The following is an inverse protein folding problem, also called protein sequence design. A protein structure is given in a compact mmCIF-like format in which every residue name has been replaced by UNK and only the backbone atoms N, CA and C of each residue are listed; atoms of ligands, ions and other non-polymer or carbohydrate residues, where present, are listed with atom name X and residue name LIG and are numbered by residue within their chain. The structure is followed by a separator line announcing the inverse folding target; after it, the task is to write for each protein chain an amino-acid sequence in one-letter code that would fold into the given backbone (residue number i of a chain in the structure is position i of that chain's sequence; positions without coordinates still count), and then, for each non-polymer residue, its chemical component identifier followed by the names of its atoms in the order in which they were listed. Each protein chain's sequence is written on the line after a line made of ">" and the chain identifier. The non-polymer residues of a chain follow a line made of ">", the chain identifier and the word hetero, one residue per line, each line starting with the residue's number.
data_IF_299074796373
#
_entry.id   IF_299074796373
#
_cell.length_a   1.000
_cell.length_b   1.000
_cell.length_c   1.000
_cell.angle_alpha   90.00
_cell.angle_beta   90.00
_cell.angle_gamma   90.00
#
_symmetry.space_group_name_H-M   'P 1'
#
loop_
_entity.id
_entity.type
_entity.pdbx_description
1 polymer ?
#
# COMPACT_ATOMS: atom_id res chain seq x y z
N UNK A 1 -3.59 -12.70 23.74
CA UNK A 1 -3.26 -12.81 22.71
C UNK A 1 -2.74 -13.43 22.30
N UNK A 2 -2.20 -14.33 21.32
CA UNK A 2 -1.71 -15.11 20.55
C UNK A 2 -0.83 -14.30 19.47
N UNK A 3 0.09 -15.04 19.48
CA UNK A 3 1.47 -14.53 18.16
C UNK A 3 0.61 -14.12 17.41
N UNK A 4 -0.05 -15.29 16.81
CA UNK A 4 -0.83 -15.05 15.38
C UNK A 4 -1.91 -13.78 15.51
N UNK A 5 -2.92 -13.80 16.68
CA UNK A 5 -3.62 -12.68 16.63
C UNK A 5 -3.04 -11.24 17.00
N UNK A 6 -1.72 -11.04 17.25
CA UNK A 6 -1.26 -9.77 17.37
C UNK A 6 -0.31 -9.91 15.90
N UNK A 7 -0.14 -10.41 14.66
CA UNK A 7 0.34 -10.31 13.81
C UNK A 7 -0.56 -9.77 12.54
N UNK A 8 -1.85 -10.61 13.09
CA UNK A 8 -2.97 -9.61 12.11
C UNK A 8 -3.28 -8.56 12.63
N UNK A 9 -3.59 -8.25 14.01
CA UNK A 9 -3.40 -6.78 14.26
C UNK A 9 -2.51 -6.07 13.97
N UNK A 10 -1.61 -5.98 13.86
CA UNK A 10 -0.21 -5.21 13.42
C UNK A 10 -0.25 -5.05 11.72
N UNK A 11 -0.50 -6.12 10.87
CA UNK A 11 -0.84 -6.52 9.53
C UNK A 11 -1.82 -5.25 9.17
N UNK A 12 -3.04 -5.48 9.89
CA UNK A 12 -4.44 -4.52 9.40
C UNK A 12 -4.48 -3.17 10.01
N UNK A 13 -3.25 -2.94 10.72
CA UNK A 13 -2.82 -1.55 11.37
C UNK A 13 -2.16 -1.34 10.71
N UNK A 14 -0.90 -1.48 9.99
CA UNK A 14 0.25 -0.86 8.99
C UNK A 14 -0.97 -0.92 7.55
N UNK A 15 -1.48 -1.69 7.51
CA UNK A 15 -2.45 -1.50 6.14
C UNK A 15 -3.74 -0.37 6.27
N UNK A 16 -4.30 -0.14 6.78
CA UNK A 16 -5.18 0.92 7.00
C UNK A 16 -4.23 2.09 7.79
N UNK A 17 -2.99 2.62 7.96
CA UNK A 17 -2.50 3.71 8.35
C UNK A 17 -1.50 4.16 6.68
N UNK A 18 -1.10 2.91 6.52
CA UNK A 18 -0.45 3.04 4.78
C UNK A 18 -1.14 3.19 4.12
N UNK A 19 -2.84 3.03 3.95
CA UNK A 19 -3.61 3.32 2.96
C UNK A 19 -4.16 4.83 3.17
N UNK A 20 -4.19 5.20 4.32
CA UNK A 20 -4.48 6.72 5.15
C UNK A 20 -3.66 7.45 4.70
N UNK A 21 -2.24 7.06 5.14
CA UNK A 21 -1.52 7.88 4.36
C UNK A 21 -1.40 8.56 2.69
N UNK A 22 -1.35 6.95 2.22
CA UNK A 22 -1.06 7.11 0.64
C UNK A 22 -2.54 8.50 0.65
N UNK A 23 -3.55 7.76 0.87
CA UNK A 23 -4.90 9.14 0.62
C UNK A 23 -4.80 10.39 0.55
N UNK A 24 -3.93 10.79 2.25
CA UNK A 24 -3.79 12.03 2.57
C UNK A 24 -2.81 12.56 1.58
N UNK A 25 -1.19 11.93 1.53
CA UNK A 25 -0.37 12.73 1.03
C UNK A 25 -0.32 12.62 -0.47
N UNK A 26 -0.68 11.48 -1.18
CA UNK A 26 -0.79 11.71 -2.33
C UNK A 26 -2.14 11.79 -3.43
N UNK A 27 -3.00 10.97 -2.83
CA UNK A 27 -4.59 11.38 -3.66
C UNK A 27 -4.91 12.54 -3.82
N UNK A 28 -5.09 12.70 -2.76
CA UNK A 28 -5.43 14.73 -2.14
C UNK A 28 -5.12 15.24 -2.83
N UNK A 29 -3.11 15.68 -2.69
CA UNK A 29 -2.91 16.38 -3.27
C UNK A 29 -2.95 16.16 -4.95
N UNK A 30 -2.92 15.03 -5.89
CA UNK A 30 -3.01 15.21 -6.67
C UNK A 30 -4.25 15.71 -7.37
N UNK A 31 -5.57 15.05 -7.19
CA UNK A 31 -6.52 15.66 -7.20
C UNK A 31 -6.76 16.85 -6.94
N UNK A 32 -6.27 17.75 -5.95
CA UNK A 32 -6.60 19.12 -5.46
C UNK A 32 -5.70 20.46 -6.80
N UNK A 33 -4.60 19.16 -7.40
CA UNK A 33 -3.68 19.98 -8.49
C UNK A 33 -4.78 20.52 -9.55
N UNK A 34 -5.77 19.68 -9.77
CA UNK A 34 -6.42 19.97 -11.54
C UNK A 34 -7.50 20.17 -10.78
N UNK A 35 -7.90 21.28 -11.58
CA UNK A 35 -9.32 22.10 -12.22
C UNK A 35 -10.18 20.92 -13.03
N UNK A 36 -10.51 20.65 -13.89
CA UNK A 36 -10.95 19.43 -14.71
C UNK A 36 -11.40 17.86 -14.22
N UNK A 37 -12.35 17.93 -14.32
CA UNK A 37 -13.08 16.54 -13.67
C UNK A 37 -12.40 15.34 -13.98
N UNK A 38 -12.12 15.20 -15.21
CA UNK A 38 -11.91 14.01 -16.28
C UNK A 38 -9.64 14.53 -16.34
N UNK A 39 -9.72 15.13 -15.66
CA UNK A 39 -8.00 15.68 -15.10
C UNK A 39 -7.69 14.36 -13.79
N UNK A 40 -8.80 14.52 -12.96
CA UNK A 40 -8.96 14.19 -11.78
C UNK A 40 -9.23 12.51 -11.62
N UNK A 41 -9.78 12.46 -12.60
CA UNK A 41 -9.97 10.78 -12.69
C UNK A 41 -9.09 10.47 -13.06
N UNK A 42 -8.15 10.79 -14.10
CA UNK A 42 -6.50 10.30 -14.64
C UNK A 42 -5.48 10.17 -12.92
N UNK A 43 -5.29 11.36 -12.83
CA UNK A 43 -5.08 11.77 -11.84
C UNK A 43 -5.16 10.27 -10.40
N UNK A 44 -6.24 10.15 -10.31
CA UNK A 44 -7.09 9.00 -9.23
C UNK A 44 -6.41 7.63 -9.97
N UNK A 45 -6.39 7.23 -10.91
CA UNK A 45 -6.42 5.98 -11.32
C UNK A 45 -5.14 6.34 -11.38
N UNK A 46 -3.89 6.80 -12.15
CA UNK A 46 -2.61 7.11 -11.87
C UNK A 46 -2.11 6.23 -10.56
N UNK A 47 -2.41 7.27 -9.63
CA UNK A 47 -2.21 7.18 -8.05
C UNK A 47 -2.49 5.58 -7.94
N UNK A 48 -3.41 5.10 -8.41
CA UNK A 48 -4.13 3.58 -7.90
C UNK A 48 -2.84 2.51 -8.61
N UNK A 49 -2.76 3.17 -9.59
CA UNK A 49 -1.75 2.43 -10.22
C UNK A 49 -0.30 2.29 -9.29
N UNK A 50 0.20 3.35 -8.95
CA UNK A 50 1.86 3.29 -8.30
C UNK A 50 1.01 2.39 -6.92
N UNK A 51 0.15 3.07 -6.60
CA UNK A 51 -0.64 1.93 -5.07
C UNK A 51 -0.47 0.15 -5.25
N UNK A 52 -1.01 0.17 -6.39
CA UNK A 52 -0.71 -1.56 -7.00
C UNK A 52 0.67 -1.69 -7.00
N UNK A 53 1.82 -1.30 -7.55
CA UNK A 53 2.70 -1.19 -8.08
C UNK A 53 3.38 -1.62 -6.11
N UNK A 54 3.42 -0.73 -5.65
CA UNK A 54 3.77 -0.20 -4.14
C UNK A 54 3.64 -1.58 -3.34
N UNK A 55 2.03 -2.17 -3.52
CA UNK A 55 1.29 -3.17 -2.71
C UNK A 55 2.47 -4.63 -3.66
N UNK A 56 2.49 -4.79 -4.93
CA UNK A 56 3.05 -5.74 -5.47
C UNK A 56 4.29 -5.97 -4.99
N UNK A 57 5.21 -5.10 -4.95
CA UNK A 57 6.95 -4.98 -4.37
C UNK A 57 6.12 -5.45 -3.07
N UNK A 58 5.88 -5.45 -2.49
CA UNK A 58 5.90 -5.84 -0.86
C UNK A 58 5.66 -6.84 -0.60
N UNK A 59 4.09 -7.69 -1.54
CA UNK A 59 4.09 -8.83 -1.79
C UNK A 59 5.27 -10.02 -2.28
N UNK A 60 5.63 -9.29 -3.15
CA UNK A 60 7.02 -10.44 -3.68
C UNK A 60 8.02 -10.27 -2.89
N UNK A 61 8.22 -9.26 -2.11
CA UNK A 61 9.56 -8.87 -1.01
C UNK A 61 9.19 -10.04 0.09
N UNK A 62 7.95 -9.55 0.18
CA UNK A 62 7.43 -10.91 1.68
C UNK A 62 7.17 -12.39 1.03
N UNK A 63 7.06 -12.47 0.32
CA UNK A 63 6.82 -14.04 -0.49
C UNK A 63 8.45 -14.72 -0.64
N UNK A 64 9.54 -13.82 -1.30
CA UNK A 64 10.92 -13.95 -1.40
C UNK A 64 11.77 -14.06 0.03
N UNK A 65 10.99 -13.30 1.36
CA UNK A 65 11.89 -13.73 2.37
C UNK A 65 11.07 -15.07 2.91
N UNK A 66 9.96 -15.37 2.85
CA UNK A 66 9.18 -16.33 3.35
C UNK A 66 9.64 -17.69 2.53
N UNK A 67 9.78 -18.04 1.24
CA UNK A 67 11.35 -19.06 0.49
C UNK A 67 12.13 -19.19 0.81
N UNK A 68 12.92 -17.95 1.33
CA UNK A 68 14.50 -17.91 1.43
C UNK A 68 14.66 -18.00 2.96
N UNK A 69 14.04 -18.18 3.75
CA UNK A 69 13.97 -17.98 5.24
C UNK A 69 14.51 -19.82 5.60
N UNK A 70 13.81 -20.77 5.12
CA UNK A 70 14.41 -22.18 5.83
C UNK A 70 15.86 -22.55 5.12
N UNK A 71 16.44 -21.44 3.82
CA UNK A 71 17.59 -21.47 3.57
C UNK A 71 18.56 -20.83 3.95
N UNK A 72 18.65 -19.93 4.78
CA UNK A 72 19.10 -18.76 5.70
C UNK A 72 19.07 -19.01 7.25
N UNK A 73 18.24 -19.62 7.59
CA UNK A 73 18.41 -20.17 8.95
C UNK A 73 17.35 -21.54 9.51
#
# INVERSE_FOLDING_TARGET
>A
MTNQQITYLVAAGLGVLGLLAFLLLVVVPAVTAYRRVHERLIAVALSAYVLAAFVGVGVVLGAVMVVEWPRVF
#
